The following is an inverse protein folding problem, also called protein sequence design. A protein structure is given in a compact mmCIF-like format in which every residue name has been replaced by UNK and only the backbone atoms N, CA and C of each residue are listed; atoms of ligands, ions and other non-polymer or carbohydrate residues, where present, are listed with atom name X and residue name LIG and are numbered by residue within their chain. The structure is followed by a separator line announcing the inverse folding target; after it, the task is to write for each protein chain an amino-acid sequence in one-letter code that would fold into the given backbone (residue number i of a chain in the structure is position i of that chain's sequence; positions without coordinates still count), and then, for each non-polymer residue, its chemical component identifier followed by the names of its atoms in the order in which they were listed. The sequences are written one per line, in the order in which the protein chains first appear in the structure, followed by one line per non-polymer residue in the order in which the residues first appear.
data_IF_916262578651
#
_entry.id   IF_916262578651
#
_cell.length_a   1.000
_cell.length_b   1.000
_cell.length_c   1.000
_cell.angle_alpha   90.00
_cell.angle_beta   90.00
_cell.angle_gamma   90.00
#
_symmetry.space_group_name_H-M   'P 1'
#
loop_
_entity.id
_entity.type
_entity.pdbx_description
1 polymer ?
#
# COMPACT_ATOMS: atom_id res chain seq x y z
N UNK A 1 13.88 -2.06 33.37
CA UNK A 1 13.55 -3.03 32.36
C UNK A 1 11.90 -3.21 32.30
N UNK A 2 11.12 -3.79 33.18
CA UNK A 2 9.90 -4.09 32.67
C UNK A 2 8.52 -3.29 31.85
N UNK A 3 9.02 -1.68 32.27
CA UNK A 3 8.17 -0.83 31.47
C UNK A 3 8.10 -0.98 30.22
N UNK A 4 9.14 -1.04 29.65
CA UNK A 4 9.29 -1.15 28.06
C UNK A 4 8.67 -2.25 27.32
N UNK A 5 8.71 -3.95 28.06
CA UNK A 5 8.22 -4.86 28.16
C UNK A 5 6.73 -4.79 27.66
N UNK A 6 5.86 -3.95 28.10
CA UNK A 6 4.78 -4.06 28.67
C UNK A 6 3.73 -3.68 27.24
N UNK A 7 4.69 -3.10 26.58
CA UNK A 7 3.68 -2.34 25.19
C UNK A 7 4.45 -3.03 24.29
N UNK A 8 5.23 -4.32 23.97
CA UNK A 8 6.07 -5.30 23.33
C UNK A 8 5.00 -6.29 22.75
N UNK A 9 5.03 -6.46 21.72
CA UNK A 9 3.61 -7.69 21.31
C UNK A 9 4.83 -8.91 21.43
N UNK A 10 4.07 -10.18 21.69
CA UNK A 10 4.82 -11.20 22.95
C UNK A 10 6.27 -11.77 22.11
N UNK A 11 5.71 -11.50 20.66
CA UNK A 11 6.84 -12.17 19.55
C UNK A 11 8.29 -11.26 19.81
N UNK A 12 8.01 -9.78 20.16
CA UNK A 12 9.04 -9.03 19.84
C UNK A 12 9.61 -8.72 21.47
N UNK A 13 9.11 -9.38 22.55
CA UNK A 13 9.25 -9.39 23.91
C UNK A 13 10.41 -10.82 23.93
N UNK A 14 10.21 -12.08 23.26
CA UNK A 14 11.46 -13.06 23.29
C UNK A 14 12.17 -12.46 22.83
N UNK A 15 12.66 -11.88 21.67
CA UNK A 15 13.94 -10.92 21.19
C UNK A 15 14.33 -9.76 22.23
N UNK A 16 13.92 -8.88 22.39
CA UNK A 16 14.52 -8.23 23.88
C UNK A 16 14.96 -8.46 24.74
N UNK A 17 14.57 -9.66 25.54
CA UNK A 17 14.88 -10.65 26.60
C UNK A 17 16.06 -10.83 26.89
N UNK A 18 16.74 -11.05 25.33
CA UNK A 18 17.66 -11.87 25.42
C UNK A 18 19.37 -10.39 25.18
N UNK A 19 18.55 -8.91 25.46
CA UNK A 19 19.36 -7.92 25.46
C UNK A 19 19.67 -7.76 26.69
N UNK A 20 21.19 -7.18 27.22
CA UNK A 20 21.86 -7.02 28.10
C UNK A 20 21.66 -5.26 28.87
N UNK A 21 21.18 -4.60 27.93
CA UNK A 21 20.99 -3.18 28.51
C UNK A 21 19.76 -2.69 27.60
N UNK A 22 19.34 -1.63 28.03
CA UNK A 22 18.25 -0.94 27.44
C UNK A 22 18.19 -0.58 26.46
N UNK A 23 19.37 0.48 26.03
CA UNK A 23 20.01 0.46 24.93
C UNK A 23 19.50 -0.34 23.65
N UNK A 24 20.22 -1.42 23.75
CA UNK A 24 20.08 -2.43 23.05
C UNK A 24 18.35 -3.02 22.80
N UNK A 25 17.65 -3.00 23.84
CA UNK A 25 16.65 -3.32 23.39
C UNK A 25 15.46 -2.62 22.70
N UNK A 26 15.72 -1.10 22.77
CA UNK A 26 15.45 -0.08 22.48
C UNK A 26 15.77 -0.55 21.02
N UNK A 27 16.81 -0.38 20.48
CA UNK A 27 17.58 -0.17 19.23
C UNK A 27 17.08 -1.44 18.77
N UNK A 28 16.70 -2.87 18.77
CA UNK A 28 16.31 -3.67 18.54
C UNK A 28 14.78 -3.85 18.15
N UNK A 29 13.98 -2.98 19.11
CA UNK A 29 12.34 -2.40 18.95
C UNK A 29 12.45 -1.56 17.52
N UNK A 30 13.20 -0.99 17.57
CA UNK A 30 13.45 0.31 17.04
C UNK A 30 13.38 -0.14 15.28
N UNK A 31 14.34 -1.43 14.81
CA UNK A 31 14.96 -2.11 13.87
C UNK A 31 13.51 -2.91 13.26
N UNK A 32 13.36 -3.54 14.05
CA UNK A 32 12.01 -4.56 13.85
C UNK A 32 10.79 -3.82 13.71
N UNK A 33 10.78 -3.09 13.95
CA UNK A 33 9.67 -1.90 13.87
C UNK A 33 9.60 -1.37 12.33
N UNK A 34 10.96 -0.43 11.87
CA UNK A 34 11.17 -0.07 10.93
C UNK A 34 11.36 -1.45 9.80
N UNK A 35 11.89 -2.47 9.89
CA UNK A 35 11.67 -3.49 9.14
C UNK A 35 9.89 -3.90 8.60
N UNK A 36 9.43 -4.03 9.84
CA UNK A 36 7.73 -4.66 9.43
C UNK A 36 7.05 -3.30 8.54
N UNK A 37 7.36 -1.80 8.87
CA UNK A 37 6.92 -0.51 8.31
C UNK A 37 7.01 -0.93 6.77
N UNK A 38 8.60 -1.22 6.73
CA UNK A 38 8.90 -1.09 5.52
C UNK A 38 7.99 -2.13 4.09
N UNK A 39 8.04 -3.62 5.24
CA UNK A 39 8.04 -4.69 4.22
C UNK A 39 6.09 -4.78 4.31
N UNK A 40 5.15 -3.79 5.15
CA UNK A 40 3.88 -3.60 4.97
C UNK A 40 3.74 -2.20 3.84
N UNK A 41 5.05 -1.63 3.81
CA UNK A 41 4.59 -0.58 2.72
C UNK A 41 5.11 -1.14 1.18
N UNK A 42 5.92 -2.02 0.65
CA UNK A 42 5.87 -2.93 0.02
C UNK A 42 4.70 -3.38 -0.57
N UNK A 43 4.43 -4.44 0.41
CA UNK A 43 3.03 -5.10 0.44
C UNK A 43 2.20 -4.50 0.02
N UNK A 44 1.62 -3.23 0.48
CA UNK A 44 0.82 -2.19 0.10
C UNK A 44 0.61 -1.39 -1.25
N UNK A 45 2.05 -1.46 -1.84
CA UNK A 45 2.28 -1.13 -2.84
C UNK A 45 2.09 -2.23 -3.85
N UNK A 46 2.29 -3.67 -3.77
CA UNK A 46 2.22 -4.69 -4.77
C UNK A 46 0.42 -4.38 -4.84
N UNK A 47 -0.24 -5.04 -3.55
CA UNK A 47 -1.32 -4.56 -3.58
C UNK A 47 -2.31 -3.57 -4.82
N UNK A 48 -1.88 -2.76 -4.56
CA UNK A 48 -2.38 -1.13 -5.21
C UNK A 48 -1.74 -1.62 -6.96
N UNK A 49 -0.85 -2.23 -7.00
CA UNK A 49 -0.54 -2.11 -8.26
C UNK A 49 -1.39 -3.30 -9.24
N UNK A 50 -1.89 -4.31 -8.02
CA UNK A 50 -2.37 -5.86 -8.51
C UNK A 50 -3.46 -5.14 -8.43
N UNK A 51 -4.12 -4.43 -7.71
CA UNK A 51 -5.61 -4.49 -7.84
C UNK A 51 -6.40 -4.42 -8.79
N UNK A 52 -7.29 -5.16 -9.37
CA UNK A 52 -7.80 -5.09 -10.51
C UNK A 52 -9.57 -4.62 -10.10
N UNK A 53 -10.54 -4.53 -11.34
CA UNK A 53 -11.53 -4.32 -11.01
C UNK A 53 -12.31 -5.89 -11.28
N UNK A 54 -13.01 -5.95 -10.32
CA UNK A 54 -13.91 -7.45 -10.47
C UNK A 54 -15.35 -7.24 -11.37
N UNK A 55 -15.82 -8.48 -12.44
CA UNK A 55 -16.72 -8.48 -13.05
C UNK A 55 -17.88 -8.40 -12.18
N UNK A 56 -18.74 -7.52 -12.05
CA UNK A 56 -20.27 -7.06 -11.49
C UNK A 56 -19.84 -6.26 -10.23
N UNK A 57 -18.49 -5.89 -9.50
CA UNK A 57 -18.57 -4.70 -9.19
C UNK A 57 -18.60 -3.42 -9.46
N UNK A 58 -19.75 -2.51 -8.32
CA UNK A 58 -19.51 -0.91 -8.64
C UNK A 58 -18.32 -0.06 -8.73
N UNK A 59 -18.17 0.10 -10.07
CA UNK A 59 -17.24 1.13 -9.78
C UNK A 59 -17.14 2.15 -9.39
N UNK A 60 -18.20 2.62 -8.00
CA UNK A 60 -17.69 3.41 -6.83
C UNK A 60 -16.67 2.56 -5.46
N UNK A 61 -17.18 0.96 -5.19
CA UNK A 61 -16.44 0.07 -4.74
C UNK A 61 -15.03 0.30 -5.03
N UNK A 62 -14.56 -0.55 -6.12
CA UNK A 62 -13.74 -0.40 -6.76
C UNK A 62 -12.74 1.10 -6.26
N UNK A 63 -12.97 2.12 -6.55
CA UNK A 63 -12.24 3.71 -6.46
C UNK A 63 -12.35 3.63 -5.12
N UNK A 64 -13.09 3.23 -4.29
CA UNK A 64 -13.12 3.66 -2.67
C UNK A 64 -12.09 2.68 -2.26
N UNK A 65 -11.74 1.09 -2.47
CA UNK A 65 -10.95 0.10 -2.59
C UNK A 65 -9.34 0.78 -2.93
N UNK A 66 -9.26 1.35 -4.02
CA UNK A 66 -8.07 1.80 -4.23
C UNK A 66 -7.65 3.37 -3.69
N UNK A 67 -8.42 4.03 -3.21
CA UNK A 67 -7.97 5.08 -2.86
C UNK A 67 -7.91 4.77 -0.97
N UNK A 68 -8.75 3.55 -0.15
CA UNK A 68 -7.83 3.06 0.76
C UNK A 68 -6.47 2.49 0.89
N UNK A 69 -6.02 1.80 -0.02
CA UNK A 69 -4.46 1.96 -0.31
C UNK A 69 -3.37 2.73 -0.18
N UNK A 70 -4.32 3.99 -1.44
CA UNK A 70 -3.51 5.27 -1.41
C UNK A 70 -3.15 5.78 -0.04
N UNK A 71 -4.38 6.04 0.85
CA UNK A 71 -4.08 6.68 1.98
C UNK A 71 -3.49 5.62 3.12
N UNK A 72 -3.44 4.44 2.88
CA UNK A 72 -2.82 3.69 4.00
C UNK A 72 -1.01 3.88 3.72
N UNK A 73 -0.93 3.72 2.37
CA UNK A 73 0.31 4.39 1.76
C UNK A 73 0.87 4.94 2.14
N UNK A 74 0.10 6.80 2.20
CA UNK A 74 0.45 7.90 2.14
C UNK A 74 0.85 7.81 3.89
N UNK A 75 -0.14 7.23 4.65
CA UNK A 75 0.49 7.27 6.14
C UNK A 75 1.70 6.23 6.33
N UNK A 76 1.98 5.48 5.45
CA UNK A 76 3.39 5.07 5.69
C UNK A 76 4.47 6.44 5.48
N UNK A 77 4.68 7.66 5.37
CA UNK A 77 5.31 8.71 5.00
C UNK A 77 5.58 9.56 3.43
N UNK A 78 6.47 10.32 3.80
CA UNK A 78 6.34 10.52 2.39
C UNK A 78 6.99 10.02 0.94
N UNK A 79 8.06 9.21 1.38
CA UNK A 79 8.61 7.94 0.55
C UNK A 79 7.17 7.62 -0.48
N UNK A 80 6.26 7.27 0.31
CA UNK A 80 4.95 5.93 -0.34
C UNK A 80 3.88 6.90 -0.66
N UNK A 81 3.91 8.37 -1.31
CA UNK A 81 2.90 9.16 -1.91
C UNK A 81 2.67 9.06 -3.24
N UNK A 82 1.65 8.37 -3.43
CA UNK A 82 1.18 8.18 -5.34
C UNK A 82 0.41 9.50 -5.44
N UNK A 83 0.79 10.21 -6.50
CA UNK A 83 0.15 11.35 -6.62
C UNK A 83 -1.21 10.86 -7.75
N UNK A 84 -1.86 12.32 -8.17
CA UNK A 84 -2.95 11.75 -8.57
C UNK A 84 -3.20 11.37 -9.93
N UNK A 85 -1.88 11.52 -11.13
CA UNK A 85 -1.63 11.34 -12.24
C UNK A 85 -1.46 9.47 -12.23
N UNK A 86 -0.26 9.07 -11.45
CA UNK A 86 -0.26 7.61 -11.14
C UNK A 86 -1.48 6.82 -10.78
N UNK A 87 -2.12 7.48 -9.52
CA UNK A 87 -3.33 6.86 -8.93
C UNK A 87 -4.37 6.98 -10.40
N UNK A 88 -4.34 7.73 -11.62
CA UNK A 88 -5.46 7.48 -12.07
C UNK A 88 -5.17 6.46 -13.43
N UNK A 89 -4.02 6.56 -13.78
CA UNK A 89 -3.37 5.24 -14.45
C UNK A 89 -3.56 4.13 -13.63
N UNK A 90 -3.20 4.12 -12.58
CA UNK A 90 -3.84 2.54 -11.51
C UNK A 90 -4.71 1.90 -11.86
N UNK A 91 -5.69 3.17 -11.70
CA UNK A 91 -7.37 2.42 -11.63
C UNK A 91 -7.55 2.31 -13.04
N UNK A 92 -7.08 2.99 -14.11
CA UNK A 92 -7.48 2.41 -15.56
C UNK A 92 -6.71 1.46 -15.59
N UNK A 93 -5.88 1.04 -15.64
CA UNK A 93 -5.08 -0.10 -16.15
C UNK A 93 -5.87 -1.62 -15.03
N UNK A 94 -6.07 -1.43 -14.25
CA UNK A 94 -6.91 -2.17 -13.87
C UNK A 94 -8.37 -2.61 -14.25
N UNK A 95 -8.98 -1.57 -14.47
CA UNK A 95 -9.80 -1.62 -15.00
C UNK A 95 -9.79 -1.91 -16.61
N UNK A 96 -8.58 -2.14 -17.49
CA UNK A 96 -8.18 -2.31 -18.68
C UNK A 96 -7.91 -3.79 -18.63
N UNK A 97 -7.78 -4.64 -17.81
CA UNK A 97 -7.26 -5.61 -17.23
C UNK A 97 -8.84 -6.72 -17.70
N UNK A 98 -9.67 -6.02 -17.17
CA UNK A 98 -11.08 -7.03 -17.47
C UNK A 98 -11.68 -6.39 -18.26
N UNK A 99 -11.61 -5.38 -18.72
CA UNK A 99 -12.52 -4.70 -20.01
C UNK A 99 -11.86 -4.50 -21.10
N UNK A 100 -10.44 -4.54 -21.63
CA UNK A 100 -9.90 -4.16 -22.95
C UNK A 100 -10.79 -3.41 -23.73
N UNK A 101 -12.40 -3.79 -24.01
CA UNK A 101 -12.80 -3.13 -25.10
C UNK A 101 -13.23 -2.16 -24.96
N UNK A 102 -13.25 -1.52 -24.02
CA UNK A 102 -13.90 0.03 -23.39
C UNK A 102 -13.09 1.09 -23.69
N UNK A 103 -11.65 0.58 -23.41
CA UNK A 103 -10.75 2.06 -23.15
C UNK A 103 -9.68 1.84 -24.65
N UNK A 104 -10.26 0.90 -25.46
CA UNK A 104 -9.83 1.02 -26.96
C UNK A 104 -10.88 1.67 -27.76
N UNK A 105 -12.36 2.07 -27.24
CA UNK A 105 -12.86 2.61 -27.95
C UNK A 105 -13.22 4.26 -27.72
N UNK A 106 -12.77 4.22 -26.05
CA UNK A 106 -12.61 5.96 -25.76
C UNK A 106 -10.96 6.52 -26.21
N UNK A 107 -10.28 6.01 -26.59
CA UNK A 107 -9.15 6.35 -26.53
C UNK A 107 -8.84 6.36 -28.29
N UNK A 108 -9.86 5.59 -29.06
CA UNK A 108 -9.60 6.05 -30.51
C UNK A 108 -10.89 7.26 -31.03
N UNK A 109 -11.91 7.46 -29.98
CA UNK A 109 -12.64 8.70 -30.05
C UNK A 109 -11.75 9.86 -29.84
N UNK A 110 -11.14 9.51 -29.17
CA UNK A 110 -10.35 11.15 -28.48
C UNK A 110 -9.15 11.16 -29.40
N UNK A 111 -8.60 10.21 -30.31
CA UNK A 111 -7.73 10.54 -31.49
C UNK A 111 -8.24 11.02 -32.39
N UNK A 112 -9.29 10.43 -32.36
CA UNK A 112 -10.45 11.00 -33.94
C UNK A 112 -10.90 12.18 -34.16
N UNK A 113 -11.44 12.78 -33.12
CA UNK A 113 -11.71 13.86 -32.81
C UNK A 113 -10.50 15.39 -33.12
N UNK A 114 -9.23 14.82 -32.74
CA UNK A 114 -8.74 16.02 -33.03
C UNK A 114 -8.47 16.60 -34.49
N UNK A 115 -8.41 15.36 -35.43
CA UNK A 115 -8.64 15.93 -36.92
C UNK A 115 -10.01 16.62 -37.35
#
# INVERSE_FOLDING_TARGET
METIIRGVKGADAQKVCICSTAKEMWDTLTAEKSQRDFSYAVHLKRELYTHSYAPGQKMAEYIQEMNMLRQRLQHMGPSFVIDDTSMSQLMLMGVCAVHREIVTHKVKNALLSRD
#
